data_IF_369264517196
#
_entry.id   IF_369264517196
#
_cell.length_a   1.000
_cell.length_b   1.000
_cell.length_c   1.000
_cell.angle_alpha   90.00
_cell.angle_beta   90.00
_cell.angle_gamma   90.00
#
_symmetry.space_group_name_H-M   'P 1'
#
loop_
_entity.id
_entity.type
_entity.pdbx_description
1 polymer ?
#
# COMPACT_ATOMS: atom_id res chain seq x y z
N UNK A 1 14.95 18.35 35.77
CA UNK A 1 15.36 16.69 34.79
C UNK A 1 14.48 17.59 33.07
N UNK A 2 16.17 18.07 32.53
CA UNK A 2 15.24 18.68 31.35
C UNK A 2 14.39 17.40 30.65
N UNK A 3 13.81 18.11 29.47
CA UNK A 3 12.97 17.02 28.52
C UNK A 3 13.67 15.74 28.05
N UNK A 4 15.00 15.85 27.67
CA UNK A 4 15.69 14.99 27.28
C UNK A 4 15.95 13.83 28.06
N UNK A 5 16.25 14.21 29.76
CA UNK A 5 16.23 13.41 30.99
C UNK A 5 15.26 12.17 30.94
N UNK A 6 13.79 12.45 30.51
CA UNK A 6 12.73 12.28 30.87
C UNK A 6 12.35 11.46 29.74
N UNK A 7 12.34 11.63 28.78
CA UNK A 7 12.45 10.92 27.34
C UNK A 7 13.76 9.20 27.68
N UNK A 8 14.66 9.34 27.72
CA UNK A 8 16.02 8.57 27.84
C UNK A 8 15.29 7.84 29.42
N UNK A 9 15.04 8.56 30.59
CA UNK A 9 14.41 7.58 31.39
C UNK A 9 14.12 5.90 31.77
N UNK A 10 14.86 5.32 32.02
CA UNK A 10 14.47 3.48 32.21
C UNK A 10 15.44 3.21 31.45
N UNK A 11 15.72 2.99 30.46
CA UNK A 11 16.12 2.81 28.84
C UNK A 11 17.58 2.25 29.14
N UNK A 12 17.75 1.18 28.51
CA UNK A 12 18.75 0.42 28.52
C UNK A 12 19.64 1.10 27.55
N UNK A 13 21.11 0.28 27.46
CA UNK A 13 22.51 1.12 26.90
C UNK A 13 21.81 1.06 25.42
N UNK A 14 21.15 -0.22 24.81
CA UNK A 14 21.16 -0.38 23.28
C UNK A 14 19.90 0.44 23.41
N UNK A 15 18.76 0.67 24.11
CA UNK A 15 17.12 1.52 23.35
C UNK A 15 17.78 3.26 23.61
N UNK A 16 18.65 3.55 24.44
CA UNK A 16 19.47 4.58 24.35
C UNK A 16 19.79 5.12 22.83
N UNK A 17 20.54 4.10 22.51
CA UNK A 17 21.66 4.27 21.51
C UNK A 17 20.34 3.90 20.29
N UNK A 18 19.43 3.44 20.01
CA UNK A 18 18.35 3.29 19.47
C UNK A 18 17.95 4.84 18.93
N UNK A 19 17.07 5.47 20.59
CA UNK A 19 16.57 6.72 20.75
C UNK A 19 17.17 7.91 20.08
N UNK A 20 18.54 7.89 20.64
CA UNK A 20 19.45 9.15 20.02
C UNK A 20 20.41 8.80 18.92
N UNK A 21 20.28 7.62 18.24
CA UNK A 21 20.92 7.34 16.97
C UNK A 21 20.60 8.73 16.17
N UNK A 22 21.62 8.92 15.54
CA UNK A 22 21.66 10.16 14.49
C UNK A 22 21.15 10.00 13.51
N UNK A 23 21.44 10.68 11.78
CA UNK A 23 20.98 10.97 10.81
C UNK A 23 21.61 9.54 10.46
N UNK A 24 20.64 9.51 8.81
CA UNK A 24 20.91 7.75 8.07
C UNK A 24 19.68 6.70 8.30
N UNK A 25 19.91 5.68 7.58
CA UNK A 25 19.36 4.84 7.88
C UNK A 25 19.81 3.62 9.02
N UNK A 26 18.56 3.43 9.88
CA UNK A 26 18.97 2.30 11.31
C UNK A 26 17.83 1.01 10.93
N UNK A 27 18.54 0.13 11.57
CA UNK A 27 17.84 -1.36 11.50
C UNK A 27 17.80 -1.72 13.15
N UNK A 28 16.78 -1.44 13.86
CA UNK A 28 16.96 -2.20 15.14
C UNK A 28 15.78 -3.41 15.05
N UNK A 29 16.72 -4.87 15.24
CA UNK A 29 16.22 -5.82 15.50
C UNK A 29 15.94 -6.18 16.57
N UNK A 30 14.57 -6.72 17.30
CA UNK A 30 13.96 -6.73 18.50
C UNK A 30 13.28 -7.73 18.69
N UNK A 31 13.67 -8.50 19.79
CA UNK A 31 12.19 -9.74 20.27
C UNK A 31 11.06 -9.35 20.57
N UNK A 32 10.10 -10.57 21.05
CA UNK A 32 9.12 -9.67 21.72
C UNK A 32 9.34 -9.32 22.89
N UNK A 33 8.51 -8.87 23.57
CA UNK A 33 8.39 -7.65 24.76
C UNK A 33 9.29 -6.74 25.24
N UNK A 34 10.90 -6.76 24.30
CA UNK A 34 11.91 -5.92 24.33
C UNK A 34 11.52 -4.62 24.29
N UNK A 35 10.31 -3.80 23.89
CA UNK A 35 10.28 -2.36 24.15
C UNK A 35 10.57 -1.94 23.20
N UNK A 36 10.14 -2.05 22.02
CA UNK A 36 10.26 -1.85 20.46
C UNK A 36 9.57 -0.56 20.07
N UNK A 37 7.97 -0.68 20.31
CA UNK A 37 7.06 0.07 20.51
C UNK A 37 7.58 1.26 21.17
N UNK A 38 7.93 1.27 22.91
CA UNK A 38 8.70 2.21 23.27
C UNK A 38 9.72 3.05 22.90
N UNK A 39 10.76 2.39 22.30
CA UNK A 39 11.69 2.40 21.81
C UNK A 39 11.42 3.47 20.53
N UNK A 40 10.52 3.26 19.55
CA UNK A 40 10.38 4.18 18.09
C UNK A 40 9.32 5.30 19.18
N UNK A 41 8.70 5.07 19.73
CA UNK A 41 7.79 6.85 20.37
C UNK A 41 8.78 7.30 20.86
N UNK A 42 9.27 6.91 21.67
CA UNK A 42 11.00 7.95 22.47
C UNK A 42 11.73 8.56 21.46
N UNK A 43 12.10 7.90 20.46
CA UNK A 43 12.59 8.46 19.14
C UNK A 43 11.81 9.47 18.68
N UNK A 44 10.74 9.66 18.60
CA UNK A 44 10.02 10.60 17.46
C UNK A 44 10.07 11.48 18.87
N UNK A 45 9.53 11.65 19.98
CA UNK A 45 9.54 12.50 21.02
C UNK A 45 10.89 12.79 21.16
N UNK A 46 12.24 12.28 21.10
CA UNK A 46 13.40 13.24 20.94
C UNK A 46 14.50 13.83 20.02
N UNK A 47 13.67 13.40 19.02
CA UNK A 47 14.08 14.39 17.29
C UNK A 47 12.91 15.64 17.28
N UNK A 48 11.72 15.13 18.21
CA UNK A 48 11.28 17.11 18.43
C UNK A 48 11.89 17.63 19.43
N UNK A 49 11.94 17.03 20.94
CA UNK A 49 12.56 17.88 21.92
C UNK A 49 14.07 18.06 21.23
N UNK A 50 14.57 17.71 20.46
CA UNK A 50 16.29 17.74 20.25
C UNK A 50 16.17 19.02 19.38
N UNK A 51 14.80 19.63 18.88
CA UNK A 51 14.86 20.07 17.25
C UNK A 51 15.42 19.45 15.95
N UNK A 52 15.58 18.42 16.22
CA UNK A 52 16.06 17.63 15.08
C UNK A 52 15.35 17.76 13.91
N UNK A 53 13.79 17.67 14.43
CA UNK A 53 12.81 17.49 12.90
C UNK A 53 12.06 18.27 13.90
N UNK A 54 10.78 18.62 13.17
CA UNK A 54 9.58 19.54 13.20
C UNK A 54 8.71 18.30 12.91
N UNK A 55 7.25 18.14 14.24
CA UNK A 55 6.30 17.25 13.94
C UNK A 55 5.67 17.16 12.54
N UNK A 56 5.90 17.80 11.57
CA UNK A 56 5.17 17.68 10.44
C UNK A 56 5.94 16.49 9.35
N UNK A 57 7.33 17.12 9.62
CA UNK A 57 8.47 15.91 9.16
C UNK A 57 9.00 14.90 9.70
N UNK A 58 8.04 14.82 10.86
CA UNK A 58 8.32 13.29 10.88
C UNK A 58 6.89 12.01 10.99
N UNK A 59 7.03 11.23 9.62
CA UNK A 59 6.22 10.04 8.88
C UNK A 59 6.64 8.49 10.00
N UNK A 60 5.59 8.02 10.65
CA UNK A 60 5.62 6.85 11.44
C UNK A 60 4.80 5.83 10.93
N UNK A 61 4.97 4.55 10.36
CA UNK A 61 4.00 3.89 9.64
C UNK A 61 4.09 2.66 10.95
N UNK A 62 3.08 2.34 10.78
CA UNK A 62 2.49 0.46 11.17
C UNK A 62 1.54 -0.23 10.82
N UNK A 63 1.14 -1.33 11.16
CA UNK A 63 0.42 -2.17 10.27
C UNK A 63 -1.27 -2.29 10.68
N UNK A 64 -1.37 -1.56 11.87
CA UNK A 64 -2.93 -1.94 12.40
C UNK A 64 -3.10 -0.17 13.22
N UNK A 65 -4.24 -0.14 12.90
CA UNK A 65 -4.60 1.26 13.10
C UNK A 65 -4.82 1.23 15.50
N UNK A 66 -4.66 0.22 15.85
CA UNK A 66 -4.28 -0.15 17.16
C UNK A 66 -3.25 0.33 17.68
N UNK A 67 -2.21 0.03 16.67
CA UNK A 67 -0.77 0.29 17.09
C UNK A 67 -0.24 1.20 16.61
N UNK A 68 -1.00 2.31 15.72
CA UNK A 68 -0.75 3.89 15.47
C UNK A 68 -1.36 4.44 16.41
N UNK A 69 -2.63 4.34 16.62
CA UNK A 69 -3.57 4.56 17.73
C UNK A 69 -2.26 4.59 19.44
N UNK A 70 -1.76 3.55 19.70
CA UNK A 70 -0.72 3.44 20.96
C UNK A 70 0.46 4.18 20.74
N UNK A 71 0.86 4.40 19.28
CA UNK A 71 1.77 4.93 19.21
C UNK A 71 1.77 6.44 19.60
N UNK A 72 0.59 7.09 18.87
CA UNK A 72 0.13 8.36 18.70
C UNK A 72 -0.27 8.81 20.54
N UNK A 73 -0.83 7.84 21.09
CA UNK A 73 -0.84 8.22 22.57
C UNK A 73 0.66 8.91 23.32
N UNK A 74 1.51 7.27 23.19
CA UNK A 74 2.63 7.42 23.91
C UNK A 74 3.76 8.51 23.53
N UNK A 75 3.30 8.99 22.32
CA UNK A 75 4.66 10.31 21.84
C UNK A 75 3.76 11.40 22.10
N UNK A 76 2.23 11.44 22.37
CA UNK A 76 1.71 12.90 23.04
C UNK A 76 1.67 13.07 24.61
N UNK A 77 2.45 11.87 25.32
CA UNK A 77 2.77 11.88 26.41
C UNK A 77 3.87 12.28 27.08
N UNK A 78 4.51 12.05 26.27
CA UNK A 78 6.43 12.60 26.23
C UNK A 78 6.47 14.15 25.24
N UNK A 79 5.92 14.46 24.53
CA UNK A 79 5.90 15.73 23.98
C UNK A 79 5.68 16.56 24.54
N UNK A 80 6.05 17.65 24.96
CA UNK A 80 5.74 18.92 25.45
C UNK A 80 3.66 19.69 25.03
N UNK A 81 3.49 20.79 25.53
CA UNK A 81 2.18 20.94 25.13
C UNK A 81 2.16 21.79 23.62
N UNK A 82 1.61 21.82 22.41
CA UNK A 82 1.47 22.44 21.19
C UNK A 82 2.38 21.78 20.16
N UNK A 83 3.23 20.47 20.39
CA UNK A 83 3.19 19.83 19.76
C UNK A 83 2.63 19.21 19.17
N UNK A 84 1.87 19.84 17.65
CA UNK A 84 0.96 18.51 17.01
C UNK A 84 1.29 18.17 15.57
N UNK A 85 1.29 17.21 14.89
CA UNK A 85 0.99 17.11 13.36
C UNK A 85 2.10 15.88 13.05
N UNK A 86 2.45 14.87 14.27
CA UNK A 86 3.36 13.97 13.96
C UNK A 86 2.23 12.96 13.18
N UNK A 87 2.88 12.96 11.96
CA UNK A 87 1.87 11.30 11.17
C UNK A 87 1.92 10.02 11.70
N UNK A 88 1.17 9.88 12.45
CA UNK A 88 1.46 8.40 12.99
C UNK A 88 -0.13 7.62 12.57
N UNK A 89 0.31 6.26 11.68
CA UNK A 89 -0.70 5.63 11.31
C UNK A 89 -0.33 4.53 10.44
N UNK A 90 -1.44 4.08 9.68
CA UNK A 90 -1.28 2.68 8.29
C UNK A 90 -0.67 3.23 7.74
N UNK A 91 0.13 2.29 6.48
CA UNK A 91 0.37 2.23 5.29
C UNK A 91 -0.50 2.51 4.66
N UNK A 92 -1.84 1.85 4.67
CA UNK A 92 -2.89 2.32 3.90
C UNK A 92 -3.72 3.40 4.09
N UNK A 93 -3.61 4.10 5.24
CA UNK A 93 -4.16 5.36 5.58
C UNK A 93 -3.11 6.32 5.23
N UNK A 94 -1.95 6.25 5.13
CA UNK A 94 -0.68 7.07 4.44
C UNK A 94 -1.40 7.05 3.02
N UNK A 95 -1.18 6.24 2.23
CA UNK A 95 -1.57 5.85 0.79
C UNK A 95 -3.09 6.50 0.49
N UNK A 96 -3.82 6.65 1.26
CA UNK A 96 -5.35 7.13 1.43
C UNK A 96 -5.38 8.45 1.06
N UNK A 97 -4.05 9.32 2.13
CA UNK A 97 -4.04 10.54 2.17
C UNK A 97 -3.02 11.18 0.81
N UNK A 98 -2.04 10.59 0.51
CA UNK A 98 -1.67 10.27 -0.59
C UNK A 98 -2.68 10.84 -2.22
N UNK A 99 -3.46 9.65 -2.37
CA UNK A 99 -4.23 9.64 -3.11
C UNK A 99 -5.22 10.37 -3.50
N UNK A 100 -5.97 10.73 -2.27
CA UNK A 100 -7.09 11.99 -2.05
C UNK A 100 -6.44 13.66 -2.58
N UNK A 101 -5.18 13.47 -1.49
CA UNK A 101 -4.44 14.92 -2.03
C UNK A 101 -3.82 15.36 -3.38
N UNK A 102 -3.70 14.14 -4.75
CA UNK A 102 -3.22 14.34 -5.36
C UNK A 102 -4.42 13.68 -6.70
N UNK A 103 -5.40 13.25 -6.56
CA UNK A 103 -6.46 12.36 -7.37
C UNK A 103 -6.75 12.81 -8.36
N UNK A 104 -6.26 14.07 -9.41
CA UNK A 104 -6.39 14.98 -10.23
C UNK A 104 -5.00 14.35 -11.16
N UNK A 105 -4.43 13.92 -10.38
CA UNK A 105 -2.79 13.77 -11.41
C UNK A 105 -3.16 12.35 -11.83
N UNK A 106 -3.89 11.57 -11.28
CA UNK A 106 -3.82 10.13 -11.47
C UNK A 106 -5.44 9.73 -12.21
N UNK A 107 -6.22 11.45 -12.46
CA UNK A 107 -7.51 10.86 -13.24
C UNK A 107 -8.23 9.94 -12.44
N UNK A 108 -8.25 10.60 -11.00
CA UNK A 108 -9.49 9.99 -10.02
C UNK A 108 -9.81 11.43 -9.36
N UNK A 109 -11.22 10.97 -8.95
CA UNK A 109 -12.18 11.42 -8.16
C UNK A 109 -11.50 11.80 -6.46
N UNK A 110 -11.33 12.83 -6.04
CA UNK A 110 -11.15 12.79 -4.49
C UNK A 110 -11.88 12.48 -3.41
N UNK A 111 -13.28 12.02 -3.98
CA UNK A 111 -13.98 11.42 -2.76
C UNK A 111 -13.80 10.16 -3.23
N UNK A 112 -12.92 9.53 -3.89
CA UNK A 112 -12.77 8.31 -4.11
C UNK A 112 -13.33 6.92 -2.80
N UNK A 113 -14.12 5.69 -3.29
CA UNK A 113 -14.37 4.92 -2.23
C UNK A 113 -13.65 3.67 -2.55
N UNK A 114 -12.69 3.50 -1.12
CA UNK A 114 -11.99 2.35 -1.17
C UNK A 114 -12.85 0.59 -0.74
N UNK A 115 -13.50 0.28 -1.63
CA UNK A 115 -14.32 -1.21 -1.73
C UNK A 115 -13.66 -2.12 -0.74
N UNK A 116 -14.30 -2.86 -0.24
CA UNK A 116 -14.19 -4.08 0.95
C UNK A 116 -14.31 -5.16 0.16
N UNK A 117 -13.37 -6.11 0.45
CA UNK A 117 -13.65 -7.71 0.00
C UNK A 117 -15.05 -7.93 -1.00
N UNK A 118 -16.34 -8.16 -0.12
CA UNK A 118 -17.05 -8.31 -0.61
C UNK A 118 -17.96 -7.41 -1.46
N UNK A 119 -17.32 -5.95 -1.49
CA UNK A 119 -18.02 -4.95 -2.28
C UNK A 119 -17.04 -5.30 -3.37
N UNK A 120 -15.87 -5.60 -3.73
CA UNK A 120 -15.39 -5.90 -4.75
C UNK A 120 -15.92 -6.84 -5.67
N UNK A 121 -16.46 -8.34 -5.00
CA UNK A 121 -16.74 -9.23 -5.01
C UNK A 121 -18.27 -8.87 -5.94
N UNK A 122 -19.05 -8.03 -5.17
CA UNK A 122 -20.64 -7.47 -5.79
C UNK A 122 -20.47 -6.84 -6.79
N UNK A 123 -19.19 -5.77 -7.05
CA UNK A 123 -19.20 -4.60 -7.90
C UNK A 123 -18.72 -5.55 -9.45
N UNK A 124 -17.96 -6.49 -9.31
CA UNK A 124 -17.07 -7.56 -9.88
C UNK A 124 -18.42 -8.05 -10.69
N UNK A 125 -19.51 -8.80 -10.13
CA UNK A 125 -20.91 -9.30 -10.42
C UNK A 125 -21.60 -8.24 -11.21
N UNK A 126 -21.75 -6.89 -10.74
CA UNK A 126 -22.20 -5.94 -11.40
C UNK A 126 -21.87 -5.55 -12.85
N UNK A 127 -20.50 -5.79 -12.89
CA UNK A 127 -20.07 -5.37 -14.57
C UNK A 127 -19.33 -6.81 -14.93
N UNK A 128 -20.12 -7.97 -14.89
CA UNK A 128 -19.71 -9.09 -15.35
C UNK A 128 -19.51 -9.03 -16.82
N UNK A 129 -20.34 -8.62 -17.58
CA UNK A 129 -21.24 -8.63 -18.50
C UNK A 129 -19.63 -7.63 -19.78
N UNK A 130 -19.40 -6.61 -19.00
CA UNK A 130 -18.16 -5.78 -19.47
C UNK A 130 -16.72 -6.60 -19.63
N UNK A 131 -16.78 -7.38 -18.97
CA UNK A 131 -15.49 -8.07 -18.94
C UNK A 131 -15.53 -9.12 -20.03
N UNK A 132 -14.17 -8.89 -20.63
CA UNK A 132 -13.85 -10.07 -22.22
C UNK A 132 -13.62 -11.60 -21.72
N UNK A 133 -14.35 -11.93 -21.17
CA UNK A 133 -14.98 -13.32 -20.83
C UNK A 133 -14.90 -14.04 -21.98
N UNK A 134 -14.05 -15.13 -21.98
CA UNK A 134 -14.66 -16.35 -23.05
C UNK A 134 -14.38 -17.47 -22.18
N UNK A 135 -13.14 -18.08 -21.80
CA UNK A 135 -13.22 -19.79 -20.94
C UNK A 135 -13.75 -18.89 -19.66
N UNK A 136 -13.64 -18.66 -18.70
CA UNK A 136 -13.97 -18.09 -17.25
C UNK A 136 -15.63 -17.53 -17.19
N UNK A 137 -16.27 -17.40 -17.95
CA UNK A 137 -17.87 -17.39 -18.23
C UNK A 137 -18.26 -18.59 -18.64
N UNK A 138 -18.72 -19.60 -18.00
CA UNK A 138 -19.15 -20.99 -18.10
C UNK A 138 -20.77 -20.55 -17.87
N UNK A 139 -21.64 -20.94 -18.69
CA UNK A 139 -23.07 -20.99 -18.82
C UNK A 139 -23.95 -21.55 -17.87
N UNK A 140 -23.02 -22.36 -17.19
CA UNK A 140 -23.87 -22.44 -15.60
C UNK A 140 -23.30 -22.02 -14.57
N UNK A 141 -22.54 -21.40 -14.26
CA UNK A 141 -21.89 -20.43 -12.79
C UNK A 141 -21.33 -19.34 -13.71
N UNK A 142 -21.85 -17.89 -13.59
CA UNK A 142 -20.94 -17.27 -14.26
C UNK A 142 -19.57 -16.42 -13.52
N UNK A 143 -20.06 -16.64 -11.97
CA UNK A 143 -19.66 -16.03 -10.63
C UNK A 143 -18.40 -16.75 -10.02
N UNK A 144 -18.78 -18.30 -10.76
CA UNK A 144 -17.34 -19.03 -10.10
C UNK A 144 -15.94 -18.79 -9.87
N UNK A 145 -15.56 -17.90 -10.56
CA UNK A 145 -14.25 -17.13 -11.09
C UNK A 145 -13.68 -16.28 -10.20
N UNK A 146 -14.87 -15.33 -9.85
CA UNK A 146 -14.94 -14.12 -9.58
C UNK A 146 -14.21 -13.59 -8.25
N UNK A 147 -14.04 -14.77 -6.94
CA UNK A 147 -13.20 -14.62 -6.61
C UNK A 147 -12.23 -14.99 -6.26
N UNK A 148 -11.67 -15.70 -7.37
CA UNK A 148 -10.55 -16.29 -7.56
C UNK A 148 -9.33 -15.30 -8.53
N UNK A 149 -10.08 -14.35 -9.25
CA UNK A 149 -9.57 -13.42 -10.04
C UNK A 149 -9.22 -12.28 -9.04
N UNK A 150 -10.23 -12.00 -8.09
CA UNK A 150 -10.20 -11.05 -6.94
C UNK A 150 -9.04 -11.44 -6.43
N UNK A 151 -8.75 -12.60 -5.97
CA UNK A 151 -8.04 -12.72 -5.01
C UNK A 151 -6.34 -12.85 -5.67
N UNK A 152 -6.03 -12.90 -7.35
CA UNK A 152 -5.13 -12.74 -7.70
C UNK A 152 -4.78 -11.55 -7.79
N UNK A 153 -5.40 -10.37 -8.28
CA UNK A 153 -5.36 -9.19 -8.82
C UNK A 153 -5.00 -8.55 -7.10
N UNK A 154 -5.67 -8.75 -6.00
CA UNK A 154 -4.97 -8.64 -4.81
C UNK A 154 -3.42 -8.94 -4.56
N UNK A 155 -2.97 -9.77 -5.01
CA UNK A 155 -1.74 -10.99 -4.77
C UNK A 155 -0.67 -10.22 -5.90
N UNK A 156 -1.52 -9.63 -7.10
CA UNK A 156 -0.68 -9.07 -8.31
C UNK A 156 -0.47 -7.73 -7.51
N UNK A 157 -1.20 -7.16 -6.65
CA UNK A 157 -0.90 -5.41 -6.12
C UNK A 157 -0.22 -5.23 -5.18
N UNK A 158 -0.33 -6.52 -4.17
CA UNK A 158 0.60 -6.81 -3.15
C UNK A 158 2.38 -6.86 -3.89
N UNK A 159 2.74 -7.53 -4.98
CA UNK A 159 3.95 -8.15 -5.27
C UNK A 159 4.30 -6.41 -6.52
N UNK A 160 3.14 -5.71 -6.51
CA UNK A 160 3.47 -4.18 -7.30
C UNK A 160 3.31 -4.28 -8.72
N UNK A 161 2.59 -5.61 -9.17
CA UNK A 161 2.45 -5.78 -10.73
C UNK A 161 0.80 -4.73 -10.91
N UNK A 162 1.35 -3.87 -11.80
CA UNK A 162 0.56 -2.58 -12.50
C UNK A 162 -0.41 -3.38 -13.68
N UNK A 163 -1.44 -3.74 -14.05
CA UNK A 163 -2.42 -4.45 -14.84
C UNK A 163 -1.26 -4.42 -16.71
N UNK A 164 -0.58 -3.36 -16.86
CA UNK A 164 0.37 -3.06 -17.94
C UNK A 164 1.62 -4.23 -17.81
N UNK A 165 2.51 -4.22 -16.85
CA UNK A 165 2.58 -5.13 -16.64
C UNK A 165 2.74 -6.92 -17.22
N UNK A 166 1.20 -7.05 -16.25
CA UNK A 166 0.56 -8.68 -16.45
C UNK A 166 0.27 -8.51 -17.64
N UNK A 167 -0.40 -7.63 -18.67
CA UNK A 167 -0.47 -7.65 -20.21
C UNK A 167 0.50 -8.15 -20.59
N UNK A 168 1.86 -7.44 -20.68
CA UNK A 168 2.84 -7.42 -21.32
C UNK A 168 3.42 -8.85 -20.98
N UNK A 169 3.29 -9.64 -19.92
CA UNK A 169 3.79 -11.06 -19.85
C UNK A 169 2.50 -12.05 -20.53
N UNK A 170 1.62 -11.78 -20.42
CA UNK A 170 0.45 -12.38 -21.02
C UNK A 170 0.98 -12.26 -22.42
N UNK A 171 1.31 -11.07 -23.05
CA UNK A 171 1.63 -11.21 -24.34
C UNK A 171 2.49 -12.13 -24.93
N UNK A 172 4.18 -12.03 -24.16
CA UNK A 172 4.90 -13.14 -23.76
C UNK A 172 4.99 -13.99 -24.38
N UNK A 173 3.96 -14.68 -23.06
CA UNK A 173 3.71 -16.27 -23.22
C UNK A 173 2.87 -16.05 -24.41
N UNK A 174 1.92 -15.76 -25.11
CA UNK A 174 1.66 -16.09 -25.96
C UNK A 174 2.24 -15.79 -27.39
N UNK A 175 3.69 -14.80 -27.75
CA UNK A 175 4.60 -14.89 -28.82
C UNK A 175 5.21 -16.53 -28.51
N UNK A 176 5.37 -16.73 -27.65
CA UNK A 176 6.36 -18.06 -27.02
C UNK A 176 5.71 -18.94 -27.53
N UNK A 177 4.28 -19.61 -27.35
CA UNK A 177 3.09 -20.35 -27.85
C UNK A 177 3.41 -20.38 -29.26
N UNK A 178 3.38 -19.30 -29.66
CA UNK A 178 2.99 -19.12 -31.53
C UNK A 178 4.23 -19.37 -32.29
N UNK A 179 5.58 -18.97 -31.94
CA UNK A 179 6.92 -19.39 -32.46
C UNK A 179 7.42 -20.61 -31.87
N UNK A 180 6.82 -20.90 -30.93
CA UNK A 180 8.04 -22.31 -30.18
C UNK A 180 7.29 -23.40 -30.95
N UNK A 181 7.58 -25.18 -30.60
CA UNK A 181 7.16 -26.24 -30.90
C UNK A 181 6.11 -25.99 -30.76
N UNK A 182 5.03 -27.17 -31.24
CA UNK A 182 4.22 -27.17 -31.04
C UNK A 182 3.68 -27.95 -29.67
N UNK A 183 3.14 -27.02 -28.48
CA UNK A 183 2.67 -27.25 -27.20
C UNK A 183 1.46 -26.54 -27.23
N UNK A 184 0.14 -27.73 -27.02
CA UNK A 184 -0.96 -27.31 -26.97
C UNK A 184 -1.56 -26.83 -25.57
N UNK A 185 -0.36 -27.28 -24.41
CA UNK A 185 -0.81 -27.07 -22.88
C UNK A 185 -0.01 -25.22 -23.08
N UNK A 186 1.25 -25.53 -23.59
CA UNK A 186 1.35 -23.30 -23.09
C UNK A 186 0.29 -22.72 -24.30
N UNK A 187 -0.19 -23.19 -25.08
CA UNK A 187 -1.20 -22.86 -26.32
C UNK A 187 -2.12 -22.23 -24.80
N UNK A 188 -3.15 -23.11 -24.05
CA UNK A 188 -4.16 -22.98 -23.55
C UNK A 188 -3.96 -22.09 -22.10
N UNK A 189 -2.46 -22.30 -21.42
CA UNK A 189 -2.11 -21.36 -20.66
C UNK A 189 -1.94 -19.88 -21.03
N UNK A 190 -1.37 -19.44 -22.44
CA UNK A 190 -0.64 -18.45 -22.80
C UNK A 190 -2.31 -17.60 -23.05
N UNK A 191 -3.60 -18.27 -23.70
CA UNK A 191 -5.05 -17.88 -24.10
C UNK A 191 -6.04 -17.47 -22.44
N UNK A 192 -5.54 -18.60 -21.40
CA UNK A 192 -6.10 -18.05 -20.09
C UNK A 192 -5.66 -17.26 -19.69
N UNK A 193 -3.74 -16.67 -19.44
CA UNK A 193 -2.97 -15.57 -19.41
C UNK A 193 -3.63 -14.02 -19.84
N UNK A 194 -3.96 -13.87 -20.73
CA UNK A 194 -4.34 -13.01 -21.92
C UNK A 194 -5.45 -12.97 -21.34
N UNK A 195 -6.66 -13.78 -21.21
CA UNK A 195 -8.21 -13.04 -20.28
C UNK A 195 -7.95 -12.83 -19.69
N UNK A 196 -7.00 -13.46 -18.12
CA UNK A 196 -6.67 -12.67 -16.50
C UNK A 196 -6.60 -11.35 -16.94
N UNK A 197 -5.41 -10.70 -17.70
CA UNK A 197 -4.43 -9.61 -17.58
C UNK A 197 -5.47 -8.73 -18.43
N UNK A 198 -6.24 -9.23 -19.09
CA UNK A 198 -7.16 -7.65 -20.21
C UNK A 198 -8.59 -8.04 -18.87
N UNK A 199 -8.57 -9.17 -18.06
CA UNK A 199 -9.75 -8.92 -17.28
C UNK A 199 -9.13 -7.52 -16.00
N UNK A 200 -7.45 -8.07 -15.76
CA UNK A 200 -7.39 -7.51 -14.68
C UNK A 200 -7.40 -5.64 -15.02
N UNK A 201 -6.80 -5.72 -16.21
CA UNK A 201 -6.44 -3.96 -16.94
C UNK A 201 -8.65 -3.59 -16.60
N UNK A 202 -9.22 -4.28 -17.31
CA UNK A 202 -10.71 -3.92 -17.48
C UNK A 202 -10.89 -3.70 -15.92
N UNK A 203 -10.69 -4.37 -15.12
CA UNK A 203 -11.30 -4.32 -13.93
C UNK A 203 -10.76 -2.95 -12.87
N UNK A 204 -9.47 -2.42 -13.47
CA UNK A 204 -8.67 -1.11 -12.82
C UNK A 204 -9.93 0.08 -13.18
N UNK A 205 -9.68 0.01 -14.67
CA UNK A 205 -10.23 0.69 -15.47
C UNK A 205 -12.07 0.92 -15.22
N UNK A 206 -12.20 0.05 -14.65
CA UNK A 206 -14.18 0.47 -14.31
C UNK A 206 -13.98 1.35 -12.61
N UNK A 207 -13.10 0.30 -12.04
CA UNK A 207 -13.15 0.74 -10.34
C UNK A 207 -12.71 2.63 -10.66
N UNK A 208 -11.91 2.96 -11.66
CA UNK A 208 -11.51 4.21 -11.95
C UNK A 208 -12.88 5.37 -12.13
N UNK A 209 -13.61 4.77 -13.63
CA UNK A 209 -14.54 5.22 -14.02
C UNK A 209 -15.56 5.26 -12.92
N UNK A 210 -15.60 4.45 -11.60
CA UNK A 210 -16.78 4.73 -10.79
C UNK A 210 -16.24 5.35 -9.47
N UNK A 211 -15.04 6.03 -9.65
CA UNK A 211 -14.53 6.53 -8.70
C UNK A 211 -14.28 5.64 -7.09
N UNK A 212 -13.94 4.34 -7.65
CA UNK A 212 -13.68 3.12 -6.75
C UNK A 212 -12.16 2.71 -6.71
N UNK A 213 -11.89 2.67 -5.95
CA UNK A 213 -10.92 1.77 -5.89
C UNK A 213 -10.55 0.68 -4.29
N UNK A 214 -9.57 -0.29 -4.84
CA UNK A 214 -9.31 -1.65 -3.61
C UNK A 214 -8.56 -0.80 -2.60
N UNK A 215 -8.31 -2.26 -1.38
CA UNK A 215 -6.90 -1.69 -0.50
C UNK A 215 -5.71 -1.87 -0.81
N UNK A 216 -5.42 -2.45 -2.14
CA UNK A 216 -4.26 -2.90 -2.98
C UNK A 216 -3.80 -1.45 -3.39
N UNK A 217 -4.89 -0.66 -4.22
CA UNK A 217 -4.75 0.39 -4.58
C UNK A 217 -3.95 1.36 -3.65
N UNK A 218 -4.48 1.47 -2.55
CA UNK A 218 -3.73 2.61 -1.83
C UNK A 218 -2.47 2.55 -1.45
N UNK A 219 -1.66 1.22 -2.14
CA UNK A 219 -0.52 1.11 -1.85
C UNK A 219 0.31 1.47 -2.88
N UNK A 220 0.32 0.58 -4.38
CA UNK A 220 0.10 0.69 -5.99
C UNK A 220 -0.12 2.07 -6.49
N UNK A 221 -0.90 2.63 -6.31
CA UNK A 221 -1.32 4.02 -7.27
C UNK A 221 -0.31 5.06 -6.37
N UNK A 222 0.23 5.41 -5.16
CA UNK A 222 0.79 6.16 -4.75
C UNK A 222 2.14 5.83 -5.32
N UNK A 223 2.26 4.45 -5.51
CA UNK A 223 4.11 3.81 -5.84
C UNK A 223 4.02 4.53 -7.42
N UNK A 224 2.60 4.53 -8.13
CA UNK A 224 2.57 4.84 -9.78
C UNK A 224 2.60 5.80 -9.79
N UNK A 225 2.04 6.95 -8.69
CA UNK A 225 2.13 8.42 -8.65
C UNK A 225 3.12 8.93 -8.53
N UNK A 226 4.31 8.52 -7.21
CA UNK A 226 5.80 8.92 -7.30
C UNK A 226 6.60 8.44 -8.45
N UNK A 227 6.59 6.73 -9.02
CA UNK A 227 7.12 6.84 -10.29
C UNK A 227 6.73 7.81 -11.40
N UNK A 228 5.72 8.41 -11.62
CA UNK A 228 5.46 9.05 -12.87
C UNK A 228 5.57 10.39 -12.81
N UNK A 229 5.40 10.98 -11.42
CA UNK A 229 5.60 12.68 -10.68
C UNK A 229 6.56 12.83 -10.15
N UNK A 230 7.58 12.71 -10.57
CA UNK A 230 8.79 12.80 -9.85
C UNK A 230 8.59 14.31 -8.40
N UNK A 231 7.66 15.55 -9.06
CA UNK A 231 7.48 16.97 -8.79
C UNK A 231 6.88 16.68 -7.19
N UNK A 232 5.76 15.10 -7.21
CA UNK A 232 5.26 15.56 -6.13
C UNK A 232 5.75 14.42 -4.97
N UNK A 233 6.67 13.53 -5.34
CA UNK A 233 7.73 12.62 -4.55
C UNK A 233 8.27 13.45 -3.81
N UNK A 234 9.14 14.93 -4.18
CA UNK A 234 10.04 15.54 -3.61
C UNK A 234 9.21 16.28 -2.43
N UNK A 235 7.64 16.71 -2.55
CA UNK A 235 7.05 16.97 -1.34
C UNK A 235 7.08 15.78 -0.35
N UNK A 236 6.97 14.78 -0.64
CA UNK A 236 7.14 13.75 0.42
C UNK A 236 8.71 13.29 1.38
N UNK A 237 9.95 14.38 0.59
CA UNK A 237 11.05 14.02 0.59
C UNK A 237 11.72 15.07 1.42
#
# INVERSE_FOLDING_TARGET
>A
MSVGDKILEGLNQKQREAVTYGEGPVLIVAGAGTGKTQVISRRIAWLIAMKRAKPEEILALTFTEKAAAEMEERVDILVPYGYTGVWIGTFHAFGDSVLRENALLLGLVPDLQVLTRPQQIIFFREHLFEFPFSYYRPLGNPTRYIEAMVTLFSRAKDEDVIPEEYLAYAERLKKEAEEGPDDPELEEIATQQMEIARTYKKYQDLLAQHGKIDFGDQITLPLKLFRTHPAVLRQYQ
#
